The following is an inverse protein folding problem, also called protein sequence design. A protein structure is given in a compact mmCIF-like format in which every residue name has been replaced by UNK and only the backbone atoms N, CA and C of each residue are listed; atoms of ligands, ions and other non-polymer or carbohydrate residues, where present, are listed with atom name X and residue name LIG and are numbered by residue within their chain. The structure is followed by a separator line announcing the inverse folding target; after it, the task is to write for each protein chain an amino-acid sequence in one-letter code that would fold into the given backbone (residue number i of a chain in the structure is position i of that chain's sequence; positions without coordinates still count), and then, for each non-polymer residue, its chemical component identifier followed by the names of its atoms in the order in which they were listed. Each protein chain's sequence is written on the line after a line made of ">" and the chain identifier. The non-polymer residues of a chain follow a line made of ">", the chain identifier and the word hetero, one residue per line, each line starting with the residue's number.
data_IF_265097678280
#
_entry.id   IF_265097678280
#
_cell.length_a   1.000
_cell.length_b   1.000
_cell.length_c   1.000
_cell.angle_alpha   90.00
_cell.angle_beta   90.00
_cell.angle_gamma   90.00
#
_symmetry.space_group_name_H-M   'P 1'
#
loop_
_entity.id
_entity.type
_entity.pdbx_description
1 polymer ?
#
# COMPACT_ATOMS: atom_id res chain seq x y z
N UNK A 1 16.49 50.84 43.67
CA UNK A 1 16.35 50.66 42.67
C UNK A 1 15.89 48.89 42.17
N UNK A 2 15.03 48.59 41.56
CA UNK A 2 13.91 47.15 42.03
C UNK A 2 15.06 46.38 41.08
N UNK A 3 15.09 44.99 41.63
CA UNK A 3 15.57 44.17 41.51
C UNK A 3 14.88 43.02 40.82
N UNK A 4 14.87 42.03 39.23
CA UNK A 4 14.49 40.97 38.84
C UNK A 4 13.36 41.33 37.80
N UNK A 5 13.63 41.34 36.72
CA UNK A 5 12.93 40.47 35.72
C UNK A 5 13.32 39.52 35.03
N UNK A 6 13.59 38.41 35.53
CA UNK A 6 13.77 37.27 35.18
C UNK A 6 12.39 36.56 34.51
N UNK A 7 12.66 36.77 33.03
CA UNK A 7 11.47 36.06 32.68
C UNK A 7 11.32 34.56 33.02
N UNK A 8 10.34 33.93 33.13
CA UNK A 8 9.94 32.82 33.50
C UNK A 8 10.04 31.68 32.46
N UNK A 9 10.72 30.69 32.80
CA UNK A 9 11.42 29.61 32.30
C UNK A 9 10.36 28.92 31.73
N UNK A 10 9.02 28.85 32.15
CA UNK A 10 8.14 28.39 31.76
C UNK A 10 7.33 28.86 30.42
N UNK A 11 7.80 30.16 30.03
CA UNK A 11 7.25 30.48 28.49
C UNK A 11 8.08 29.65 27.52
N UNK A 12 9.52 29.71 27.89
CA UNK A 12 10.49 29.36 26.95
C UNK A 12 9.84 27.21 26.98
N UNK A 13 9.71 27.00 27.74
CA UNK A 13 9.12 25.51 27.82
C UNK A 13 7.88 24.88 27.35
N UNK A 14 6.73 25.90 27.42
CA UNK A 14 5.71 26.66 26.63
C UNK A 14 5.73 26.37 25.01
N UNK A 15 6.48 27.02 24.56
CA UNK A 15 7.25 27.44 23.51
C UNK A 15 7.34 26.49 22.30
N UNK A 16 8.66 25.24 23.56
CA UNK A 16 9.59 24.24 22.94
C UNK A 16 8.24 23.13 22.64
N UNK A 17 7.32 23.17 23.56
CA UNK A 17 6.22 21.91 23.50
C UNK A 17 4.95 22.75 22.45
N UNK A 18 4.49 23.73 22.36
CA UNK A 18 3.44 24.49 21.29
C UNK A 18 4.44 23.84 19.92
N UNK A 19 5.95 24.04 19.46
CA UNK A 19 6.49 23.89 18.46
C UNK A 19 6.17 22.69 18.41
N UNK A 20 6.15 21.44 19.50
CA UNK A 20 6.65 20.34 19.30
C UNK A 20 4.94 20.05 18.46
N UNK A 21 4.31 19.98 19.61
CA UNK A 21 2.40 19.80 19.24
C UNK A 21 2.28 20.49 17.65
N UNK A 22 3.05 21.47 17.21
CA UNK A 22 2.40 21.70 15.87
C UNK A 22 3.62 21.39 14.43
N UNK A 23 4.68 20.72 14.84
CA UNK A 23 5.00 19.72 13.74
C UNK A 23 4.06 18.41 13.89
N UNK A 24 3.87 18.18 15.70
CA UNK A 24 3.36 16.60 15.76
C UNK A 24 2.03 16.49 14.65
N UNK A 25 1.57 17.61 14.65
CA UNK A 25 0.11 18.72 13.67
C UNK A 25 0.40 18.25 12.35
N UNK A 26 1.12 19.19 11.72
CA UNK A 26 1.63 19.01 10.65
C UNK A 26 2.27 17.22 9.43
N UNK A 27 2.40 17.05 10.80
CA UNK A 27 2.82 15.64 10.15
C UNK A 27 1.82 14.22 9.96
N UNK A 28 0.88 14.47 10.76
CA UNK A 28 -0.51 13.42 10.71
C UNK A 28 -1.08 13.74 9.74
N UNK A 29 -1.38 14.81 8.68
CA UNK A 29 -1.93 14.88 7.67
C UNK A 29 -0.94 13.86 6.49
N UNK A 30 0.01 13.95 6.28
CA UNK A 30 0.75 13.52 5.22
C UNK A 30 0.80 11.74 5.73
N UNK A 31 1.09 11.80 6.86
CA UNK A 31 1.07 9.91 7.40
C UNK A 31 -0.75 9.47 7.25
N UNK A 32 -1.25 10.60 7.22
CA UNK A 32 -2.87 10.17 6.86
C UNK A 32 -2.97 9.74 5.33
N UNK A 33 -2.75 10.94 4.30
CA UNK A 33 -2.60 10.47 3.22
C UNK A 33 -1.94 9.25 2.37
N UNK A 34 -0.83 9.01 3.29
CA UNK A 34 0.06 7.95 3.04
C UNK A 34 -0.22 6.51 3.16
N UNK A 35 -1.05 6.37 4.23
CA UNK A 35 -1.71 5.55 4.95
C UNK A 35 -3.22 5.32 3.98
N UNK A 36 -3.59 6.20 3.48
CA UNK A 36 -5.13 6.54 2.64
C UNK A 36 -4.67 5.64 1.40
N UNK A 37 -3.19 5.90 0.69
CA UNK A 37 -2.67 5.69 -0.45
C UNK A 37 -2.38 4.26 -0.53
N UNK A 38 -1.66 3.69 0.69
CA UNK A 38 -2.06 2.07 0.42
C UNK A 38 -3.45 1.54 0.80
N UNK A 39 -4.52 1.97 2.36
CA UNK A 39 -5.74 1.61 1.94
C UNK A 39 -6.15 1.47 0.21
N UNK A 40 -5.82 2.78 -0.63
CA UNK A 40 -6.35 2.49 -1.75
C UNK A 40 -5.48 1.21 -2.89
N UNK A 41 -4.65 0.89 -2.13
CA UNK A 41 -4.01 -0.63 -2.88
C UNK A 41 -2.97 0.39 -4.00
N UNK A 42 -2.57 1.66 -4.05
CA UNK A 42 -1.25 2.17 -4.67
C UNK A 42 0.31 1.77 -4.32
N UNK A 43 1.01 2.24 -5.29
CA UNK A 43 2.49 2.27 -5.11
C UNK A 43 2.79 3.21 -4.61
N UNK A 44 3.44 3.37 -3.06
CA UNK A 44 4.15 4.73 -2.15
C UNK A 44 5.34 5.19 -3.00
N UNK A 45 5.40 6.43 -3.45
CA UNK A 45 6.70 7.07 -3.74
C UNK A 45 7.70 6.92 -2.77
N UNK A 46 8.64 7.47 -3.86
CA UNK A 46 10.19 7.19 -3.06
C UNK A 46 10.33 7.87 -2.12
N UNK A 47 9.64 9.27 -2.06
CA UNK A 47 9.80 10.29 -1.15
C UNK A 47 8.44 10.10 0.32
N UNK A 48 7.47 9.07 -0.47
CA UNK A 48 6.52 8.66 0.90
C UNK A 48 7.36 7.90 1.57
N UNK A 49 7.78 6.91 1.02
CA UNK A 49 8.69 5.98 1.85
C UNK A 49 9.80 6.05 2.94
N UNK A 50 10.52 7.40 2.34
CA UNK A 50 11.31 8.05 3.08
C UNK A 50 11.23 8.72 4.31
N UNK A 51 9.87 9.21 3.84
CA UNK A 51 8.59 9.68 5.75
C UNK A 51 8.10 8.52 6.29
N UNK A 52 8.01 7.77 5.81
CA UNK A 52 7.61 6.60 6.79
C UNK A 52 8.63 5.97 7.47
N UNK A 53 10.00 5.93 6.79
CA UNK A 53 10.84 5.70 7.82
C UNK A 53 11.35 6.19 9.19
N UNK A 54 11.30 7.97 9.02
CA UNK A 54 11.36 8.67 9.66
C UNK A 54 10.51 8.89 10.86
N UNK A 55 9.09 8.64 10.62
CA UNK A 55 7.86 9.01 11.18
C UNK A 55 6.94 7.48 11.95
N UNK A 56 7.14 6.79 11.05
CA UNK A 56 6.55 5.43 11.29
C UNK A 56 6.95 4.71 10.87
N UNK A 57 8.21 4.07 11.36
CA UNK A 57 8.84 2.67 10.75
C UNK A 57 8.00 1.15 10.68
N UNK A 58 6.67 1.02 11.38
CA UNK A 58 6.26 0.17 11.62
C UNK A 58 5.46 0.24 10.01
N UNK A 59 4.57 1.31 9.66
CA UNK A 59 4.11 1.12 8.46
C UNK A 59 5.34 1.07 7.49
N UNK A 60 6.11 1.52 7.56
CA UNK A 60 7.42 1.52 6.00
C UNK A 60 7.51 -0.24 6.26
N UNK A 61 7.73 -1.05 6.94
CA UNK A 61 7.91 -2.32 6.85
C UNK A 61 6.50 -2.59 6.14
N UNK A 62 5.50 -2.44 6.57
CA UNK A 62 4.44 -3.29 6.33
C UNK A 62 3.91 -2.33 4.76
N UNK A 63 4.18 -1.44 4.50
CA UNK A 63 4.34 -1.04 2.85
C UNK A 63 5.92 -1.39 2.05
N UNK A 64 7.20 -2.04 2.48
CA UNK A 64 8.14 -2.53 2.12
C UNK A 64 7.30 -3.53 1.65
N UNK A 65 6.74 -4.78 2.23
CA UNK A 65 6.24 -5.99 2.36
C UNK A 65 5.37 -6.01 1.13
N UNK A 66 3.78 -4.94 1.40
CA UNK A 66 3.07 -4.63 0.16
C UNK A 66 3.39 -4.39 -1.27
N UNK A 67 4.68 -3.67 -1.34
CA UNK A 67 5.25 -3.62 -2.35
C UNK A 67 6.19 -4.46 -3.13
N UNK A 68 6.74 -6.09 -2.45
CA UNK A 68 7.59 -6.39 -2.93
C UNK A 68 5.98 -7.54 -3.62
N UNK A 69 5.32 -7.59 -2.53
CA UNK A 69 4.26 -8.81 -2.65
C UNK A 69 3.51 -8.14 -3.56
N UNK A 70 3.26 -6.98 -4.16
CA UNK A 70 2.67 -6.69 -5.19
C UNK A 70 3.47 -6.76 -6.47
N UNK A 71 4.92 -6.31 -5.89
CA UNK A 71 5.68 -6.50 -7.29
C UNK A 71 5.67 -7.91 -7.86
N UNK A 72 5.63 -8.94 -7.06
CA UNK A 72 6.14 -10.24 -7.11
C UNK A 72 4.84 -10.93 -7.77
N UNK A 73 3.02 -10.49 -7.41
CA UNK A 73 2.72 -10.26 -8.12
C UNK A 73 2.73 -9.90 -9.76
N UNK A 74 2.47 -8.88 -9.91
CA UNK A 74 2.38 -8.36 -11.24
C UNK A 74 3.58 -9.36 -12.32
N UNK A 75 4.44 -9.45 -11.85
CA UNK A 75 5.82 -10.30 -12.41
C UNK A 75 4.86 -11.72 -12.63
N UNK A 76 4.24 -12.40 -11.76
CA UNK A 76 3.40 -13.57 -11.85
C UNK A 76 2.53 -13.47 -13.25
N UNK A 77 1.77 -12.04 -12.69
CA UNK A 77 0.75 -11.98 -14.04
C UNK A 77 1.52 -11.36 -15.72
N UNK A 78 2.70 -11.21 -15.43
CA UNK A 78 3.57 -11.36 -17.14
C UNK A 78 3.65 -12.46 -17.31
N UNK A 79 3.43 -13.77 -16.45
CA UNK A 79 3.31 -14.89 -16.95
C UNK A 79 2.20 -15.62 -17.77
N UNK A 80 1.25 -14.94 -17.13
CA UNK A 80 -0.15 -15.44 -17.50
C UNK A 80 -0.63 -16.01 -18.67
N UNK A 81 -0.91 -17.05 -18.97
CA UNK A 81 -0.93 -17.68 -20.21
C UNK A 81 -2.80 -17.42 -20.96
N UNK A 82 -4.03 -16.83 -20.33
CA UNK A 82 -4.92 -16.91 -20.70
C UNK A 82 -5.49 -15.55 -19.64
N UNK A 83 -6.70 -15.15 -20.31
CA UNK A 83 -6.89 -14.02 -19.66
C UNK A 83 -7.67 -14.85 -17.93
N UNK A 84 -8.32 -16.06 -18.37
CA UNK A 84 -9.09 -17.14 -17.54
C UNK A 84 -8.00 -17.03 -16.41
N UNK A 85 -6.95 -17.78 -16.57
CA UNK A 85 -5.56 -17.56 -15.85
C UNK A 85 -5.05 -16.74 -15.04
N UNK A 86 -5.10 -15.76 -15.88
CA UNK A 86 -5.52 -14.37 -14.56
C UNK A 86 -5.93 -13.67 -14.09
N UNK A 87 -7.03 -13.99 -13.81
CA UNK A 87 -8.30 -13.91 -12.85
C UNK A 87 -8.43 -14.73 -11.88
N UNK A 88 -8.01 -16.45 -12.35
CA UNK A 88 -7.90 -17.57 -11.83
C UNK A 88 -6.91 -17.34 -10.20
N UNK A 89 -5.57 -16.92 -10.85
CA UNK A 89 -4.79 -16.37 -9.90
C UNK A 89 -4.85 -14.94 -9.06
N UNK A 90 -5.40 -14.07 -9.84
CA UNK A 90 -6.08 -13.30 -8.64
C UNK A 90 -7.17 -13.46 -7.58
N UNK A 91 -8.23 -14.63 -8.09
CA UNK A 91 -9.32 -14.93 -7.14
C UNK A 91 -8.46 -15.79 -5.92
N UNK A 92 -7.65 -16.76 -6.80
CA UNK A 92 -6.70 -17.52 -4.89
C UNK A 92 -5.92 -16.52 -4.54
N UNK A 93 -5.08 -15.67 -4.59
CA UNK A 93 -4.85 -14.56 -4.04
C UNK A 93 -5.37 -13.82 -3.14
N UNK A 94 -6.79 -13.48 -3.33
CA UNK A 94 -7.60 -12.59 -2.47
C UNK A 94 -7.99 -13.90 -1.55
N UNK A 95 -8.84 -15.30 -1.76
CA UNK A 95 -8.44 -15.99 -0.86
C UNK A 95 -8.09 -16.48 0.29
N UNK A 96 -6.21 -16.45 -0.26
CA UNK A 96 -5.45 -16.43 0.27
C UNK A 96 -5.34 -15.71 1.83
N UNK A 97 -5.53 -14.45 1.37
CA UNK A 97 -5.43 -13.00 2.03
C UNK A 97 -6.50 -12.93 3.29
N UNK A 98 -7.71 -13.30 2.43
CA UNK A 98 -8.97 -13.77 3.37
C UNK A 98 -9.06 -14.62 4.24
N UNK A 99 -8.28 -15.93 3.87
CA UNK A 99 -7.87 -16.85 4.87
C UNK A 99 -6.90 -16.38 6.31
N UNK A 100 -6.47 -15.49 5.83
CA UNK A 100 -5.26 -14.98 7.03
C UNK A 100 -5.69 -14.12 7.92
N UNK A 101 -7.27 -13.72 7.48
CA UNK A 101 -7.79 -12.91 8.77
C UNK A 101 -7.97 -13.37 9.78
N UNK A 102 -7.74 -14.65 9.55
CA UNK A 102 -7.87 -15.25 11.33
C UNK A 102 -6.78 -14.76 12.23
N UNK A 103 -5.30 -14.79 11.91
CA UNK A 103 -4.16 -14.42 12.44
C UNK A 103 -3.66 -13.15 12.29
N UNK A 104 -4.07 -12.31 11.53
CA UNK A 104 -3.45 -10.62 11.20
C UNK A 104 -4.58 -9.19 11.60
N UNK A 105 -3.68 -8.43 11.32
CA UNK A 105 -4.90 -7.17 11.36
C UNK A 105 -5.63 -7.08 10.59
N UNK A 106 -6.81 -6.68 10.48
CA UNK A 106 -7.86 -6.30 9.67
C UNK A 106 -7.43 -5.11 8.81
N UNK A 107 -6.77 -4.30 8.80
CA UNK A 107 -6.82 -3.63 8.49
C UNK A 107 -5.17 -3.74 6.96
N UNK A 108 -4.51 -3.87 6.93
CA UNK A 108 -2.79 -4.48 6.80
C UNK A 108 -3.60 -5.85 5.54
N UNK A 109 -4.16 -6.94 6.14
CA UNK A 109 -5.39 -7.31 4.93
C UNK A 109 -5.78 -6.77 4.30
N UNK A 110 -6.60 -5.84 4.14
CA UNK A 110 -7.42 -5.13 3.20
C UNK A 110 -6.60 -4.47 3.24
N UNK A 111 -5.33 -3.89 2.90
CA UNK A 111 -4.09 -2.94 2.42
C UNK A 111 -3.81 -4.11 1.42
N UNK A 112 -3.38 -5.07 1.62
CA UNK A 112 -2.80 -6.19 1.03
C UNK A 112 -3.73 -6.54 0.17
N UNK A 113 -4.98 -6.70 0.32
CA UNK A 113 -6.03 -6.88 -0.48
C UNK A 113 -6.19 -6.01 -1.75
N UNK A 114 -6.19 -4.70 -1.53
CA UNK A 114 -6.34 -3.63 -2.16
C UNK A 114 -5.45 -3.47 -3.32
N UNK A 115 -3.68 -3.97 -2.70
CA UNK A 115 -2.74 -3.72 -3.73
C UNK A 115 -2.81 -4.52 -4.59
N UNK A 116 -3.03 -5.91 -4.75
CA UNK A 116 -3.25 -6.89 -5.26
C UNK A 116 -4.33 -6.61 -6.46
N UNK A 117 -5.39 -6.54 -5.74
CA UNK A 117 -6.69 -5.87 -6.88
C UNK A 117 -6.04 -4.67 -7.34
N UNK A 118 -5.19 -3.86 -7.14
CA UNK A 118 -5.61 -2.29 -7.99
C UNK A 118 -4.07 -2.76 -9.15
N UNK A 119 -2.85 -3.93 -8.59
CA UNK A 119 -2.36 -4.45 -9.45
C UNK A 119 -3.25 -5.68 -10.65
N UNK A 120 -3.89 -6.44 -10.43
CA UNK A 120 -4.90 -6.80 -11.14
C UNK A 120 -5.37 -5.86 -12.22
N UNK A 121 -6.19 -4.82 -11.48
CA UNK A 121 -7.02 -3.66 -12.39
C UNK A 121 -5.61 -3.17 -13.42
N UNK A 122 -4.82 -2.34 -13.36
CA UNK A 122 -3.88 -2.24 -13.55
C UNK A 122 -3.06 -3.24 -15.15
N UNK A 123 -2.68 -4.04 -14.51
CA UNK A 123 -2.73 -5.10 -15.48
C UNK A 123 -3.90 -5.55 -16.43
N UNK A 124 -5.17 -5.82 -16.24
CA UNK A 124 -6.37 -6.10 -17.51
C UNK A 124 -6.40 -4.75 -18.41
N UNK A 125 -6.14 -3.59 -17.93
CA UNK A 125 -5.93 -2.19 -18.71
C UNK A 125 -4.92 -2.22 -19.93
N UNK A 126 -3.57 -3.27 -19.59
CA UNK A 126 -2.76 -3.62 -19.89
C UNK A 126 -2.66 -4.24 -21.63
N UNK A 127 -1.78 -3.71 -22.61
CA UNK A 127 -1.48 -3.70 -23.92
C UNK A 127 -1.74 -5.20 -23.95
N UNK A 128 -0.68 -5.91 -22.67
CA UNK A 128 -0.19 -7.62 -22.51
C UNK A 128 -1.77 -8.46 -22.26
N UNK A 129 -2.91 -8.02 -21.48
CA UNK A 129 -3.90 -8.56 -21.37
C UNK A 129 -5.06 -8.64 -22.48
N UNK A 130 -4.57 -7.51 -22.76
CA UNK A 130 -5.60 -7.33 -24.59
C UNK A 130 -5.34 -8.45 -25.07
N UNK A 131 -3.93 -8.70 -25.02
CA UNK A 131 -3.24 -9.68 -25.94
C UNK A 131 -3.45 -11.04 -25.94
N UNK A 132 -3.39 -11.78 -24.29
CA UNK A 132 -3.58 -12.40 -23.66
C UNK A 132 -4.98 -13.41 -24.54
N UNK A 133 -4.81 -14.64 -24.64
CA UNK A 133 -5.87 -15.61 -25.32
C UNK A 133 -7.25 -15.75 -24.68
N UNK A 134 -8.03 -15.32 -24.91
CA UNK A 134 -9.53 -16.01 -23.98
C UNK A 134 -9.79 -16.72 -23.91
N UNK A 135 -9.05 -17.90 -24.09
CA UNK A 135 -9.73 -19.67 -24.37
C UNK A 135 -10.04 -19.47 -22.60
N UNK A 136 -11.02 -19.79 -22.62
CA UNK A 136 -12.35 -20.54 -21.81
C UNK A 136 -13.29 -21.45 -22.95
N UNK A 137 -12.62 -22.41 -23.90
CA UNK A 137 -13.39 -23.23 -24.75
C UNK A 137 -13.00 -23.19 -26.59
N UNK A 138 -11.97 -22.97 -27.03
CA UNK A 138 -11.81 -23.39 -28.28
C UNK A 138 -12.19 -24.85 -28.94
N UNK A 139 -13.68 -25.29 -29.06
CA UNK A 139 -13.58 -26.35 -29.60
C UNK A 139 -12.47 -26.85 -30.11
N UNK A 140 -11.58 -28.08 -30.17
CA UNK A 140 -10.64 -28.72 -31.27
C UNK A 140 -11.50 -29.02 -32.34
N UNK A 141 -11.21 -28.20 -33.34
CA UNK A 141 -11.90 -28.70 -35.43
C UNK A 141 -11.19 -29.90 -35.01
N UNK A 142 -12.06 -31.15 -34.46
CA UNK A 142 -12.04 -32.57 -35.59
C UNK A 142 -11.30 -32.20 -36.60
N UNK A 143 -10.41 -32.15 -37.03
CA UNK A 143 -9.73 -32.55 -38.69
C UNK A 143 -10.60 -33.95 -39.12
N UNK A 144 -11.82 -33.52 -40.20
CA UNK A 144 -12.30 -34.70 -41.13
C UNK A 144 -10.77 -35.27 -41.53
#
# INVERSE_FOLDING_TARGET
>A
MNIKSAQPASIYFKAIQQCKDARATADQPRLALIRNLLMTGKKLRADEMDYLQRHDPHLHDQAMSLSTERQAYEDALQHSRSKADANHFNTFNLMRIAGQLKHGGSEELLMRANAIQEAHREFVRSSKYASLRSDGFEPRKLRR
#
